data_IF_282036494755
#
_entry.id   IF_282036494755
#
_cell.length_a   1.000
_cell.length_b   1.000
_cell.length_c   1.000
_cell.angle_alpha   90.00
_cell.angle_beta   90.00
_cell.angle_gamma   90.00
#
_symmetry.space_group_name_H-M   'P 1'
#
loop_
_entity.id
_entity.type
_entity.pdbx_description
1 polymer ?
#
# COMPACT_ATOMS: atom_id res chain seq x y z
N UNK A 1 -3.60 3.36 48.64
CA UNK A 1 -4.69 4.26 47.88
C UNK A 1 -3.97 4.22 46.65
N UNK A 2 -4.36 3.84 45.80
CA UNK A 2 -3.70 3.45 44.43
C UNK A 2 -4.18 4.77 43.37
N UNK A 3 -3.38 5.50 42.88
CA UNK A 3 -4.11 6.64 41.84
C UNK A 3 -4.29 5.84 40.61
N UNK A 4 -5.59 6.08 40.12
CA UNK A 4 -5.92 5.78 38.88
C UNK A 4 -5.19 7.03 38.00
N UNK A 5 -4.25 6.22 37.42
CA UNK A 5 -4.16 7.34 35.76
C UNK A 5 -4.63 7.51 34.87
N UNK A 6 -5.19 8.74 34.57
CA UNK A 6 -6.06 8.81 33.64
C UNK A 6 -5.53 8.79 32.10
N UNK A 7 -5.35 8.09 31.47
CA UNK A 7 -5.17 7.92 30.20
C UNK A 7 -5.85 8.83 29.07
N UNK A 8 -5.82 10.00 28.98
CA UNK A 8 -6.11 10.18 27.92
C UNK A 8 -6.08 9.75 26.44
N UNK A 9 -7.12 8.56 25.92
CA UNK A 9 -6.88 8.40 24.28
C UNK A 9 -7.18 9.39 23.88
N UNK A 10 -6.03 9.93 23.04
CA UNK A 10 -5.71 10.79 21.89
C UNK A 10 -6.28 10.22 20.42
N UNK A 11 -7.72 10.36 19.70
CA UNK A 11 -7.83 9.83 18.90
C UNK A 11 -6.86 10.50 17.82
N UNK A 12 -5.87 9.73 17.07
CA UNK A 12 -5.07 10.40 16.24
C UNK A 12 -6.13 10.22 15.15
N UNK A 13 -6.42 11.52 14.67
CA UNK A 13 -7.25 11.47 13.02
C UNK A 13 -6.15 11.37 12.00
N UNK A 14 -6.01 10.00 11.67
CA UNK A 14 -5.23 9.69 10.52
C UNK A 14 -5.19 10.36 9.15
N UNK A 15 -4.60 11.44 8.94
CA UNK A 15 -4.72 12.38 7.47
C UNK A 15 -3.66 11.10 6.88
N UNK A 16 -3.96 10.86 6.01
CA UNK A 16 -3.14 9.97 4.39
C UNK A 16 -2.08 10.94 5.25
N UNK A 17 -1.36 9.83 5.66
CA UNK A 17 0.41 10.70 5.07
C UNK A 17 0.78 10.08 3.53
N UNK A 18 1.22 11.48 2.78
CA UNK A 18 1.63 11.64 1.48
C UNK A 18 3.13 11.34 1.67
N UNK A 19 3.56 10.24 0.91
CA UNK A 19 4.56 9.92 1.18
C UNK A 19 5.46 10.17 -0.22
N UNK A 20 7.25 10.67 -0.43
CA UNK A 20 7.60 10.46 -1.36
C UNK A 20 8.04 9.24 -1.93
N UNK A 21 8.69 9.38 -2.84
CA UNK A 21 8.89 7.92 -3.77
C UNK A 21 10.17 7.34 -2.78
N UNK A 22 10.91 7.91 -2.07
CA UNK A 22 12.11 7.63 -0.96
C UNK A 22 11.71 7.07 0.05
N UNK A 23 10.70 7.66 0.78
CA UNK A 23 10.49 7.58 1.92
C UNK A 23 9.41 6.14 2.06
N UNK A 24 8.65 6.34 0.63
CA UNK A 24 8.05 4.96 0.45
C UNK A 24 8.98 3.88 0.23
N UNK A 25 9.63 3.95 -0.41
CA UNK A 25 10.51 2.81 -0.96
C UNK A 25 11.29 2.18 0.64
N UNK A 26 11.76 3.47 1.32
CA UNK A 26 12.81 2.62 2.96
C UNK A 26 11.30 2.27 3.58
N UNK A 27 10.02 2.78 3.36
CA UNK A 27 9.15 1.75 4.83
C UNK A 27 8.51 0.40 3.87
N UNK A 28 8.68 0.25 2.27
CA UNK A 28 8.26 -0.72 1.86
C UNK A 28 9.70 -1.64 1.97
N UNK A 29 10.97 -1.19 2.56
CA UNK A 29 12.12 -2.04 2.32
C UNK A 29 12.98 -1.79 0.83
N UNK A 30 12.38 -1.82 -0.17
CA UNK A 30 13.25 -1.48 -1.51
C UNK A 30 13.67 -0.34 -1.60
N UNK A 31 14.67 -0.58 -2.94
CA UNK A 31 15.36 0.43 -3.23
C UNK A 31 14.51 1.25 -4.56
N UNK A 32 15.14 2.39 -3.83
CA UNK A 32 13.92 3.81 -4.79
C UNK A 32 14.08 3.30 -6.52
N UNK A 33 15.47 3.28 -6.83
CA UNK A 33 14.79 2.67 -8.49
C UNK A 33 14.19 1.35 -8.62
N UNK A 34 13.88 0.86 -8.21
CA UNK A 34 12.97 -0.35 -8.21
C UNK A 34 11.56 -0.17 -8.44
N UNK A 35 10.84 0.90 -6.77
CA UNK A 35 10.09 2.07 -6.84
C UNK A 35 9.52 2.41 -8.07
N UNK A 36 10.69 3.80 -9.10
CA UNK A 36 10.29 3.93 -9.66
C UNK A 36 9.64 3.39 -10.80
N UNK A 37 10.65 1.99 -11.22
CA UNK A 37 10.14 1.41 -12.40
C UNK A 37 9.03 0.69 -11.92
N UNK A 38 8.64 0.37 -10.99
CA UNK A 38 7.02 -0.13 -10.32
C UNK A 38 5.75 0.77 -10.65
N UNK A 39 6.20 2.14 -10.68
CA UNK A 39 5.31 3.31 -10.65
C UNK A 39 5.61 3.81 -12.53
N UNK A 40 6.48 3.73 -13.29
CA UNK A 40 6.13 3.27 -15.07
C UNK A 40 5.81 2.43 -15.28
N UNK A 41 5.48 1.16 -14.93
CA UNK A 41 4.94 -0.29 -15.01
C UNK A 41 3.55 -0.23 -14.52
N UNK A 42 2.75 1.10 -13.95
CA UNK A 42 1.70 1.20 -13.29
C UNK A 42 0.75 0.48 -12.28
N UNK A 43 2.37 -0.17 -11.42
CA UNK A 43 2.05 -1.24 -10.57
C UNK A 43 1.56 -0.91 -8.83
N UNK A 44 1.94 0.79 -9.22
CA UNK A 44 1.89 1.62 -8.14
C UNK A 44 1.72 3.11 -8.73
N UNK A 45 0.38 3.74 -7.92
CA UNK A 45 0.03 4.75 -8.57
C UNK A 45 0.25 6.00 -7.83
N UNK A 46 0.86 7.21 -8.66
CA UNK A 46 1.08 8.61 -7.48
C UNK A 46 -0.36 8.58 -6.85
N UNK A 47 -0.66 9.91 -5.98
CA UNK A 47 -2.14 10.16 -5.34
C UNK A 47 -2.21 11.60 -5.83
N UNK A 48 -0.89 12.14 -6.36
CA UNK A 48 -0.70 13.46 -5.88
C UNK A 48 0.58 13.95 -6.55
N UNK A 49 0.75 14.83 -7.68
CA UNK A 49 1.55 15.59 -8.17
C UNK A 49 2.20 17.02 -6.88
N UNK A 50 3.33 17.08 -6.61
CA UNK A 50 3.77 18.30 -5.83
C UNK A 50 5.18 19.17 -6.43
N UNK A 51 4.86 19.71 -8.07
CA UNK A 51 5.69 20.21 -8.47
C UNK A 51 6.14 18.86 -9.31
N UNK A 52 7.76 18.69 -9.27
CA UNK A 52 8.18 17.56 -9.66
C UNK A 52 8.14 16.21 -9.31
N UNK A 53 7.88 16.63 -7.65
CA UNK A 53 7.80 15.54 -7.01
C UNK A 53 6.31 14.45 -6.80
N UNK A 54 6.92 13.80 -6.93
CA UNK A 54 5.97 12.15 -6.42
C UNK A 54 5.63 11.99 -5.26
N UNK A 55 3.78 11.71 -5.04
CA UNK A 55 3.24 11.60 -3.42
C UNK A 55 2.39 10.66 -3.77
N UNK A 56 3.01 9.97 -2.90
CA UNK A 56 1.98 8.35 -2.99
C UNK A 56 1.06 8.34 -1.29
N UNK A 57 0.05 7.51 -1.08
CA UNK A 57 -0.37 6.91 -0.01
C UNK A 57 0.23 5.59 0.93
N UNK A 58 0.49 6.42 2.07
CA UNK A 58 0.91 4.73 2.42
C UNK A 58 0.36 3.60 3.04
N UNK A 59 -0.29 3.72 2.75
CA UNK A 59 -1.28 2.32 1.79
C UNK A 59 -0.89 1.17 0.69
N UNK A 60 0.13 2.14 -0.20
CA UNK A 60 1.18 1.66 -1.21
C UNK A 60 2.34 0.80 -0.63
N UNK A 61 2.53 0.80 0.59
CA UNK A 61 3.64 0.32 1.27
C UNK A 61 3.55 -1.16 1.25
N UNK A 62 2.20 -1.71 1.56
CA UNK A 62 1.73 -3.17 1.83
C UNK A 62 1.77 -3.89 0.03
N UNK A 63 1.32 -3.24 -1.09
CA UNK A 63 1.33 -3.41 -2.10
C UNK A 63 2.67 -3.70 -2.44
N UNK A 64 3.84 -2.58 -2.43
CA UNK A 64 5.36 -2.48 -2.70
C UNK A 64 6.08 -3.93 -1.95
N UNK A 65 5.59 -4.22 -0.63
CA UNK A 65 5.99 -5.37 -0.22
C UNK A 65 5.81 -6.41 -0.97
N UNK A 66 4.22 -6.71 -1.09
CA UNK A 66 3.54 -7.40 -1.88
C UNK A 66 4.45 -8.16 -3.54
N UNK A 67 4.42 -6.78 -4.36
CA UNK A 67 5.50 -7.24 -5.28
C UNK A 67 6.75 -7.82 -5.19
N UNK A 68 7.70 -7.09 -4.18
CA UNK A 68 9.03 -7.35 -3.75
C UNK A 68 9.17 -8.92 -3.67
N UNK A 69 8.11 -9.56 -2.85
CA UNK A 69 8.34 -10.65 -2.32
C UNK A 69 7.70 -12.16 -3.50
N UNK A 70 6.81 -11.40 -4.37
CA UNK A 70 6.74 -12.07 -5.76
C UNK A 70 7.81 -12.39 -6.64
N UNK A 71 8.45 -11.14 -6.63
CA UNK A 71 9.85 -11.15 -7.49
C UNK A 71 11.14 -12.02 -6.82
N UNK A 72 10.85 -11.48 -5.36
CA UNK A 72 12.34 -12.00 -4.91
C UNK A 72 12.53 -13.35 -4.26
N UNK A 73 11.40 -13.68 -3.78
CA UNK A 73 10.86 -15.08 -3.30
C UNK A 73 10.21 -15.60 -4.10
N UNK A 74 9.53 -16.02 -4.61
CA UNK A 74 8.81 -16.56 -5.97
C UNK A 74 9.59 -16.72 -7.32
N UNK A 75 10.34 -15.39 -7.88
CA UNK A 75 10.92 -15.59 -9.09
C UNK A 75 10.30 -15.13 -9.94
N UNK A 76 8.98 -14.37 -10.05
CA UNK A 76 7.93 -13.94 -10.61
C UNK A 76 8.61 -12.58 -11.64
N UNK A 77 8.51 -12.51 -12.65
CA UNK A 77 8.79 -11.19 -13.54
C UNK A 77 7.65 -10.53 -13.56
N UNK A 78 8.39 -9.33 -13.97
CA UNK A 78 7.30 -7.80 -13.86
C UNK A 78 6.43 -8.57 -14.63
N UNK A 79 5.78 -9.05 -15.41
CA UNK A 79 4.47 -9.27 -16.43
C UNK A 79 3.54 -10.13 -15.51
N UNK A 80 4.19 -11.17 -14.78
CA UNK A 80 3.70 -11.72 -13.82
C UNK A 80 3.02 -11.68 -12.88
N UNK A 81 3.53 -10.57 -12.22
CA UNK A 81 3.03 -9.86 -11.12
C UNK A 81 2.66 -8.93 -11.42
N UNK A 82 2.46 -8.14 -12.43
CA UNK A 82 1.61 -7.12 -12.98
C UNK A 82 -0.61 -8.32 -12.88
N UNK A 83 -0.43 -9.52 -13.71
CA UNK A 83 -1.57 -10.03 -13.76
C UNK A 83 -1.79 -10.61 -12.32
N UNK A 84 -0.49 -10.90 -11.55
CA UNK A 84 -0.99 -11.13 -9.93
C UNK A 84 -1.59 -10.26 -9.27
N UNK A 85 -1.83 -9.01 -9.68
CA UNK A 85 -1.89 -8.09 -8.93
C UNK A 85 -3.16 -7.78 -8.88
N UNK A 86 -3.58 -7.19 -10.11
CA UNK A 86 -4.65 -7.43 -11.01
C UNK A 86 -5.54 -8.49 -10.80
N UNK A 87 -5.39 -9.60 -10.50
CA UNK A 87 -6.58 -10.49 -9.70
C UNK A 87 -6.46 -10.79 -8.40
N UNK A 88 -5.42 -10.44 -7.88
CA UNK A 88 -5.53 -10.05 -6.10
C UNK A 88 -6.64 -8.78 -6.17
N UNK A 89 -6.49 -8.02 -6.73
CA UNK A 89 -7.22 -6.48 -6.77
C UNK A 89 -9.16 -7.36 -6.39
N UNK A 90 -9.12 -7.50 -7.80
CA UNK A 90 -10.53 -8.11 -8.39
C UNK A 90 -11.16 -9.23 -6.97
N UNK A 91 -10.06 -10.30 -6.61
CA UNK A 91 -10.56 -11.16 -5.18
C UNK A 91 -10.72 -10.63 -4.47
N UNK A 92 -10.24 -9.31 -3.74
CA UNK A 92 -10.84 -8.37 -2.46
C UNK A 92 -12.07 -7.86 -3.51
N UNK A 93 -12.31 -6.76 -4.23
CA UNK A 93 -13.39 -6.66 -4.93
C UNK A 93 -15.07 -7.01 -4.33
N UNK A 94 -14.53 -8.58 -5.53
CA UNK A 94 -15.36 -9.57 -4.96
C UNK A 94 -15.14 -9.97 -3.76
N UNK A 95 -14.66 -10.39 -2.64
CA UNK A 95 -14.66 -10.36 -1.44
C UNK A 95 -15.71 -9.57 -0.53
N UNK A 96 -15.05 -7.89 -1.05
CA UNK A 96 -16.01 -6.93 -0.33
C UNK A 96 -17.75 -7.06 -0.54
N UNK A 97 -17.76 -7.35 -2.23
CA UNK A 97 -18.89 -7.07 -2.56
C UNK A 97 -19.98 -8.55 -1.70
N UNK A 98 -19.18 -9.60 -1.72
CA UNK A 98 -19.90 -10.73 -1.41
C UNK A 98 -20.37 -10.41 0.07
N UNK A 99 -19.66 -9.70 0.90
CA UNK A 99 -19.71 -9.73 2.52
C UNK A 99 -20.46 -8.55 2.86
N UNK A 100 -20.34 -7.55 1.68
CA UNK A 100 -21.97 -6.37 1.73
C UNK A 100 -23.37 -7.16 1.89
N UNK A 101 -23.16 -7.95 0.60
CA UNK A 101 -24.59 -8.66 0.58
C UNK A 101 -25.29 -9.45 1.40
N UNK A 102 -23.92 -10.37 2.50
CA UNK A 102 -24.07 -10.75 3.39
C UNK A 102 -24.69 -10.16 4.82
N UNK A 103 -24.11 -8.87 4.93
CA UNK A 103 -24.47 -7.54 6.06
C UNK A 103 -25.87 -7.55 5.63
N UNK A 104 -26.62 -7.78 4.35
CA UNK A 104 -27.47 -7.16 4.06
C UNK A 104 -29.18 -8.00 4.44
N UNK A 105 -28.84 -9.03 4.87
CA UNK A 105 -29.55 -10.29 5.37
C UNK A 105 -29.73 -10.67 6.81
#
# INVERSE_FOLDING_TARGET
MMAAQRYEIVLCRQEPQHLTLETLAAHAGLHPALVERFVELGLIEPVQWQGATLLFDASAVPRLRTIGRLRESLGINVAGVAVIMDLLDRFCALQRANESLHSRL
#
